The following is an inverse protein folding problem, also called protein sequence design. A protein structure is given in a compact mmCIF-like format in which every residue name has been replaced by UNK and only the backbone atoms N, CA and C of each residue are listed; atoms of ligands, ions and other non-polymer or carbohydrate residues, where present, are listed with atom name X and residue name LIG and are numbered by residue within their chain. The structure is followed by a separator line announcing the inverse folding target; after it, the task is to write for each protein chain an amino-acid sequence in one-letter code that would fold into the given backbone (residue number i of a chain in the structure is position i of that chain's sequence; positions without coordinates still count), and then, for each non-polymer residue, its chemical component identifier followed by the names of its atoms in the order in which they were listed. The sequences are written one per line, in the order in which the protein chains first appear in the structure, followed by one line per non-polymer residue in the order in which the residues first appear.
data_IF_932651118500
#
_entry.id   IF_932651118500
#
_cell.length_a   1.000
_cell.length_b   1.000
_cell.length_c   1.000
_cell.angle_alpha   90.00
_cell.angle_beta   90.00
_cell.angle_gamma   90.00
#
_symmetry.space_group_name_H-M   'P 1'
#
loop_
_entity.id
_entity.type
_entity.pdbx_description
1 polymer ?
#
# COMPACT_ATOMS: atom_id res chain seq x y z
N UNK A 1 -12.14 -38.12 -14.85
CA UNK A 1 -11.58 -38.60 -13.76
C UNK A 1 -10.55 -38.01 -13.51
N UNK A 2 -10.25 -36.68 -12.32
CA UNK A 2 -9.01 -36.47 -11.77
C UNK A 2 -8.19 -36.94 -11.35
N UNK A 3 -6.98 -37.50 -12.26
CA UNK A 3 -5.53 -38.07 -11.97
C UNK A 3 -5.44 -37.17 -9.91
N UNK A 4 -6.10 -37.61 -8.98
CA UNK A 4 -5.54 -37.52 -7.91
C UNK A 4 -3.87 -37.95 -7.88
N UNK A 5 -2.90 -36.51 -7.87
CA UNK A 5 -1.69 -36.83 -7.55
C UNK A 5 -1.63 -37.45 -5.74
N UNK A 6 -1.55 -38.84 -5.81
CA UNK A 6 -1.18 -39.12 -4.34
C UNK A 6 0.52 -39.29 -4.23
N UNK A 7 1.18 -38.58 -3.22
CA UNK A 7 2.88 -38.75 -2.99
C UNK A 7 2.47 -40.60 -2.31
N UNK A 8 3.46 -41.55 -2.80
CA UNK A 8 3.79 -42.60 -2.47
C UNK A 8 4.36 -42.53 -0.81
N UNK A 9 4.99 -41.65 -0.24
CA UNK A 9 5.58 -41.38 0.63
C UNK A 9 4.73 -40.72 1.19
N UNK A 10 4.63 -40.66 2.85
CA UNK A 10 3.70 -39.80 3.99
C UNK A 10 4.84 -38.90 4.10
N UNK A 11 6.33 -38.52 3.94
CA UNK A 11 7.00 -37.55 4.37
C UNK A 11 7.79 -36.75 3.30
N UNK A 12 7.79 -37.23 2.01
CA UNK A 12 8.22 -36.08 0.63
C UNK A 12 7.38 -34.96 0.87
N UNK A 13 6.29 -34.49 0.85
CA UNK A 13 5.80 -33.34 0.82
C UNK A 13 6.37 -32.76 2.25
N UNK A 14 6.28 -32.93 3.24
CA UNK A 14 7.23 -31.93 4.24
C UNK A 14 8.36 -31.96 4.01
N UNK A 15 9.31 -32.96 3.06
CA UNK A 15 10.82 -32.43 2.59
C UNK A 15 10.63 -31.54 1.73
N UNK A 16 9.84 -31.46 0.78
CA UNK A 16 9.97 -30.44 -0.44
C UNK A 16 9.17 -29.27 -0.02
N UNK A 17 8.31 -28.97 1.15
CA UNK A 17 8.02 -27.89 2.05
C UNK A 17 9.13 -27.37 2.92
N UNK A 18 9.75 -28.57 3.42
CA UNK A 18 11.11 -27.93 4.71
C UNK A 18 11.58 -26.62 4.05
N UNK A 19 12.38 -26.43 2.78
CA UNK A 19 12.74 -25.03 2.64
C UNK A 19 12.28 -23.90 2.81
N UNK A 20 11.00 -24.00 2.62
CA UNK A 20 10.32 -23.00 2.71
C UNK A 20 9.83 -22.69 3.74
N UNK A 21 9.53 -23.29 4.67
CA UNK A 21 8.93 -23.37 6.00
C UNK A 21 10.48 -23.12 6.43
N UNK A 22 11.28 -23.09 6.65
CA UNK A 22 12.63 -22.94 7.29
C UNK A 22 12.80 -21.56 6.55
N UNK A 23 12.87 -21.08 5.98
CA UNK A 23 12.88 -19.89 5.26
C UNK A 23 11.83 -18.63 6.26
N UNK A 24 10.84 -19.35 6.19
CA UNK A 24 9.67 -18.28 6.71
C UNK A 24 9.91 -18.33 8.18
N UNK A 25 9.97 -19.41 8.60
CA UNK A 25 10.23 -19.23 10.13
C UNK A 25 11.32 -18.47 10.69
N UNK A 26 12.68 -18.81 10.10
CA UNK A 26 14.25 -17.61 10.01
C UNK A 26 13.55 -16.69 10.08
N UNK A 27 13.37 -16.24 8.43
CA UNK A 27 12.95 -14.42 8.21
C UNK A 27 11.81 -13.77 8.83
N UNK A 28 10.79 -14.61 8.73
CA UNK A 28 9.69 -14.10 9.12
C UNK A 28 8.67 -14.22 11.04
N UNK A 29 8.74 -15.51 11.16
CA UNK A 29 8.19 -15.86 12.26
C UNK A 29 9.27 -15.94 14.02
N UNK A 30 10.86 -15.34 13.10
CA UNK A 30 11.97 -15.23 14.72
C UNK A 30 11.79 -14.04 14.57
N UNK A 31 12.29 -12.64 13.58
CA UNK A 31 12.12 -11.19 14.18
C UNK A 31 11.15 -11.33 14.53
N UNK A 32 9.68 -11.42 13.83
CA UNK A 32 8.02 -11.05 14.94
C UNK A 32 8.50 -11.36 16.38
N UNK A 33 8.61 -12.40 16.40
CA UNK A 33 8.60 -13.09 17.84
C UNK A 33 9.67 -12.43 18.70
N UNK A 34 10.86 -12.10 18.19
CA UNK A 34 11.73 -11.20 19.14
C UNK A 34 11.36 -9.75 19.27
N UNK A 35 10.40 -9.00 17.72
CA UNK A 35 10.08 -7.41 18.35
C UNK A 35 8.85 -7.57 19.05
N UNK A 36 7.84 -8.99 19.54
CA UNK A 36 6.83 -8.99 20.66
C UNK A 36 7.83 -8.71 21.92
N UNK A 37 8.83 -9.83 21.62
CA UNK A 37 9.63 -9.46 23.23
C UNK A 37 10.27 -8.35 23.28
N UNK A 38 11.45 -7.76 22.79
CA UNK A 38 11.56 -6.37 22.64
C UNK A 38 10.67 -5.53 23.59
N UNK A 39 9.44 -5.44 22.95
CA UNK A 39 8.30 -4.42 22.89
C UNK A 39 7.72 -4.16 24.91
N UNK A 40 8.61 -5.13 24.92
CA UNK A 40 8.40 -5.41 26.83
C UNK A 40 9.11 -4.91 27.57
N UNK A 41 10.51 -4.19 26.84
CA UNK A 41 11.61 -4.61 27.13
C UNK A 41 11.84 -2.87 26.90
N UNK A 42 12.51 -2.55 27.94
CA UNK A 42 13.18 -1.13 28.23
C UNK A 42 15.04 -1.24 27.66
N UNK A 43 15.77 -0.54 27.00
CA UNK A 43 16.77 -0.90 26.28
C UNK A 43 17.60 0.36 26.43
N UNK A 44 18.82 0.66 27.12
CA UNK A 44 19.31 1.68 26.63
C UNK A 44 19.80 1.95 25.25
N UNK A 45 20.49 2.96 24.91
CA UNK A 45 20.90 3.22 23.59
C UNK A 45 21.55 2.74 23.45
N UNK A 46 22.46 2.45 24.11
CA UNK A 46 23.87 1.49 24.23
C UNK A 46 23.62 0.01 23.58
N UNK A 47 22.66 -0.42 24.49
CA UNK A 47 22.41 -2.07 24.29
C UNK A 47 23.11 -2.36 26.20
N UNK A 48 23.43 -1.85 26.55
CA UNK A 48 24.32 -2.44 28.10
C UNK A 48 23.23 -2.91 28.81
N UNK A 49 22.50 -2.41 28.82
CA UNK A 49 21.05 -2.34 29.66
C UNK A 49 19.57 -2.61 29.39
N UNK A 50 19.36 -3.97 29.71
CA UNK A 50 17.84 -4.24 29.42
C UNK A 50 16.87 -4.61 30.27
N UNK A 51 16.14 -3.89 30.81
CA UNK A 51 14.89 -3.90 31.68
C UNK A 51 13.86 -4.82 31.67
N UNK A 52 12.84 -5.15 32.03
CA UNK A 52 11.48 -5.92 31.62
C UNK A 52 10.66 -5.11 32.06
N UNK A 53 10.10 -4.47 31.03
CA UNK A 53 9.03 -3.04 31.98
C UNK A 53 7.56 -3.05 31.41
N UNK A 54 7.03 -4.71 31.30
CA UNK A 54 5.88 -5.08 30.60
C UNK A 54 5.23 -4.12 30.06
N UNK A 55 4.07 -3.72 29.89
CA UNK A 55 3.24 -2.79 29.28
C UNK A 55 3.14 -1.29 29.09
N UNK A 56 4.68 -0.95 29.61
CA UNK A 56 4.67 0.64 29.89
C UNK A 56 5.23 1.31 28.19
N UNK A 57 6.18 0.52 27.47
CA UNK A 57 6.19 0.83 26.19
C UNK A 57 4.79 1.26 25.39
N UNK A 58 3.76 0.50 25.45
CA UNK A 58 3.01 0.41 24.62
C UNK A 58 2.01 1.91 25.39
N UNK A 59 1.96 2.05 26.69
CA UNK A 59 1.26 2.94 27.71
C UNK A 59 1.63 4.36 26.92
N UNK A 60 3.18 4.36 27.06
CA UNK A 60 3.75 5.75 26.48
C UNK A 60 3.65 5.78 25.31
N UNK A 61 3.39 5.53 24.28
CA UNK A 61 3.29 5.57 22.82
C UNK A 61 2.01 6.02 22.94
N UNK A 62 0.48 5.41 23.64
CA UNK A 62 -0.87 6.03 23.42
C UNK A 62 -0.63 7.32 24.37
N UNK A 63 0.26 7.78 24.48
CA UNK A 63 0.49 9.37 25.56
C UNK A 63 0.96 10.18 24.72
N UNK A 64 1.95 9.53 23.11
CA UNK A 64 3.10 10.39 22.60
C UNK A 64 2.27 11.05 21.63
N UNK A 65 1.92 12.34 21.73
CA UNK A 65 1.32 13.06 20.73
C UNK A 65 1.71 13.01 19.44
N UNK A 66 3.17 12.65 19.54
CA UNK A 66 3.68 12.68 18.06
C UNK A 66 3.29 11.08 17.77
N UNK A 67 3.08 10.26 18.63
CA UNK A 67 2.51 8.62 17.55
C UNK A 67 1.58 8.84 17.32
N UNK A 68 0.30 9.37 17.63
CA UNK A 68 -1.05 9.74 17.82
C UNK A 68 -1.30 10.63 16.61
N UNK A 69 -0.11 11.44 16.01
CA UNK A 69 -0.39 12.66 14.97
C UNK A 69 0.12 11.57 13.76
N UNK A 70 1.42 10.65 13.69
CA UNK A 70 1.62 9.82 12.80
C UNK A 70 0.56 8.67 12.10
N UNK A 71 -0.16 8.50 13.20
CA UNK A 71 -1.57 7.18 13.62
C UNK A 71 -2.21 8.14 12.17
N UNK A 72 -2.88 9.36 12.58
CA UNK A 72 -3.60 10.30 11.85
C UNK A 72 -2.99 10.23 10.19
N UNK A 73 -1.88 10.79 10.30
CA UNK A 73 -1.28 11.01 8.80
C UNK A 73 -0.73 9.52 8.29
N UNK A 74 -0.61 8.48 8.44
CA UNK A 74 -1.17 7.49 8.21
C UNK A 74 -1.98 6.95 7.46
N UNK A 75 -3.34 7.07 8.14
CA UNK A 75 -4.98 6.91 7.79
C UNK A 75 -5.05 8.14 6.79
N UNK A 76 -4.85 9.25 7.03
CA UNK A 76 -4.71 10.51 5.58
C UNK A 76 -4.60 9.94 4.51
N UNK A 77 -2.58 9.41 4.49
CA UNK A 77 -2.01 8.88 3.30
C UNK A 77 -2.49 7.46 2.90
N UNK A 78 -3.28 6.63 3.32
CA UNK A 78 -3.57 5.23 3.11
C UNK A 78 -5.16 5.83 2.24
N UNK A 79 -5.66 6.53 3.33
CA UNK A 79 -7.44 6.78 2.22
C UNK A 79 -6.87 7.49 0.42
N UNK A 80 -6.03 8.57 0.98
CA UNK A 80 -5.81 9.52 -0.18
C UNK A 80 -5.10 8.08 -1.22
N UNK A 81 -4.08 7.67 -1.17
CA UNK A 81 -3.30 6.14 -1.91
C UNK A 81 -4.30 5.41 -2.30
N UNK A 82 -4.88 4.52 -1.77
CA UNK A 82 -5.72 3.59 -2.10
C UNK A 82 -7.14 3.66 -2.55
N UNK A 83 -7.79 5.12 -2.55
CA UNK A 83 -8.82 5.40 -2.88
C UNK A 83 -8.53 6.28 -4.39
N UNK A 84 -7.17 6.99 -4.73
CA UNK A 84 -6.97 7.70 -6.05
C UNK A 84 -6.76 6.67 -6.63
N UNK A 85 -6.30 5.75 -6.01
CA UNK A 85 -5.06 4.54 -6.86
C UNK A 85 -6.31 3.48 -7.63
N UNK A 86 -7.32 3.35 -7.09
CA UNK A 86 -8.23 2.31 -7.09
C UNK A 86 -9.40 3.09 -8.81
N UNK A 87 -9.39 4.27 -8.00
CA UNK A 87 -10.26 5.63 -8.82
C UNK A 87 -9.77 5.74 -10.16
N UNK A 88 -8.52 6.07 -10.22
CA UNK A 88 -7.65 6.63 -11.47
C UNK A 88 -7.10 4.89 -12.11
N UNK A 89 -6.82 3.60 -11.57
CA UNK A 89 -6.76 2.59 -12.21
C UNK A 89 -7.65 1.85 -12.63
N UNK A 90 -9.10 1.87 -12.20
CA UNK A 90 -10.52 2.00 -12.60
C UNK A 90 -10.55 2.44 -14.35
N UNK A 91 -10.68 3.65 -14.23
CA UNK A 91 -11.23 4.47 -15.04
C UNK A 91 -9.71 4.57 -16.23
N UNK A 92 -8.93 4.30 -16.16
CA UNK A 92 -7.51 3.93 -17.01
C UNK A 92 -8.37 2.29 -17.88
N UNK A 93 -8.42 1.71 -17.01
CA UNK A 93 -8.16 0.10 -17.53
C UNK A 93 -9.84 -0.06 -18.35
N UNK A 94 -10.38 0.87 -17.79
CA UNK A 94 -11.87 1.04 -18.72
C UNK A 94 -11.75 1.68 -20.42
N UNK A 95 -10.53 2.16 -20.16
CA UNK A 95 -10.35 3.28 -21.62
C UNK A 95 -9.52 2.16 -22.44
N UNK A 96 -8.51 1.72 -21.60
CA UNK A 96 -7.62 0.77 -22.71
C UNK A 96 -8.56 -0.90 -23.11
N UNK A 97 -9.72 -0.97 -22.12
CA UNK A 97 -10.45 -2.43 -22.56
C UNK A 97 -11.37 -1.75 -23.87
N UNK A 98 -11.47 -0.81 -24.43
CA UNK A 98 -12.02 -0.30 -25.46
C UNK A 98 -10.73 0.07 -26.89
N UNK A 99 -9.83 0.44 -26.37
CA UNK A 99 -9.05 0.99 -27.10
C UNK A 99 -8.59 -0.44 -28.57
N UNK A 100 -8.79 -0.28 -29.59
CA UNK A 100 -8.59 -1.00 -30.78
C UNK A 100 -6.62 -1.30 -31.51
N UNK A 101 -6.91 -0.14 -31.34
CA UNK A 101 -5.36 0.45 -32.08
C UNK A 101 -4.70 1.08 -31.10
N UNK A 102 -3.16 -0.07 -31.01
CA UNK A 102 -2.49 0.82 -30.00
C UNK A 102 -2.16 0.21 -28.34
N UNK A 103 -3.42 -0.52 -28.59
CA UNK A 103 -3.38 -1.26 -27.39
C UNK A 103 -2.21 -1.63 -25.94
N UNK A 104 -1.61 -2.58 -27.18
CA UNK A 104 -0.06 -3.05 -26.32
C UNK A 104 0.95 -1.98 -25.96
N UNK A 105 0.74 -0.90 -26.75
CA UNK A 105 1.97 0.42 -26.43
C UNK A 105 0.99 1.35 -24.92
N UNK A 106 -0.21 1.40 -25.05
CA UNK A 106 -0.78 1.54 -23.88
C UNK A 106 -0.81 1.15 -22.87
N UNK A 107 -1.21 -0.40 -22.74
CA UNK A 107 -1.05 -0.78 -21.51
C UNK A 107 0.63 -1.35 -21.35
N UNK A 108 1.45 -1.24 -21.79
CA UNK A 108 3.36 -1.31 -21.56
C UNK A 108 3.67 0.08 -20.92
N UNK A 109 2.85 1.20 -21.65
CA UNK A 109 3.10 2.41 -20.95
C UNK A 109 2.47 2.61 -19.36
N UNK A 110 1.31 2.01 -18.96
CA UNK A 110 0.81 2.14 -17.58
C UNK A 110 1.07 0.87 -17.02
N UNK A 111 1.89 -0.63 -17.47
CA UNK A 111 2.33 -1.48 -15.82
C UNK A 111 3.91 -0.89 -15.52
N UNK A 112 4.52 -0.50 -17.01
CA UNK A 112 6.05 -0.44 -16.03
C UNK A 112 6.16 0.57 -15.24
N UNK A 113 5.75 0.97 -14.59
CA UNK A 113 5.72 1.81 -13.17
C UNK A 113 6.06 1.28 -12.12
N UNK A 114 5.04 -0.26 -12.53
CA UNK A 114 5.13 -1.11 -11.37
C UNK A 114 6.82 -1.80 -11.55
N UNK A 115 7.40 -2.04 -12.33
CA UNK A 115 8.95 -2.03 -12.32
C UNK A 115 9.52 -1.79 -11.52
N UNK A 116 9.45 0.05 -11.17
CA UNK A 116 10.34 0.73 -10.53
C UNK A 116 10.32 0.15 -9.14
N UNK A 117 11.52 0.27 -8.29
CA UNK A 117 11.78 0.21 -7.17
C UNK A 117 10.94 1.27 -5.78
N UNK A 118 10.33 1.02 -4.81
CA UNK A 118 9.94 2.08 -4.20
C UNK A 118 10.68 3.76 -3.88
N UNK A 119 11.81 3.38 -3.71
CA UNK A 119 13.01 4.29 -3.41
C UNK A 119 13.39 4.97 -4.25
N UNK A 120 13.30 4.58 -5.48
CA UNK A 120 13.76 4.78 -6.97
C UNK A 120 12.69 5.72 -7.50
N UNK A 121 11.08 5.17 -7.14
CA UNK A 121 9.89 6.29 -7.59
C UNK A 121 10.02 7.65 -6.42
N UNK A 122 10.32 7.23 -5.41
CA UNK A 122 10.56 8.17 -4.35
C UNK A 122 11.36 9.57 -5.05
N UNK A 123 13.06 9.14 -5.60
CA UNK A 123 13.60 9.93 -6.04
C UNK A 123 13.52 10.38 -7.19
N UNK A 124 12.52 10.07 -8.40
CA UNK A 124 12.31 10.38 -9.27
C UNK A 124 10.84 11.94 -9.28
N UNK A 125 10.50 11.39 -8.52
CA UNK A 125 9.33 12.26 -7.84
C UNK A 125 9.73 13.39 -7.40
N UNK A 126 10.65 13.54 -6.23
CA UNK A 126 11.37 14.35 -5.32
C UNK A 126 12.74 15.34 -6.64
N UNK A 127 12.58 14.90 -7.12
CA UNK A 127 13.58 15.48 -8.48
C UNK A 127 13.25 16.15 -9.67
N UNK A 128 11.61 15.73 -10.03
CA UNK A 128 11.33 16.46 -11.14
C UNK A 128 9.88 17.80 -10.18
N UNK A 129 9.99 17.73 -9.05
CA UNK A 129 9.11 18.13 -8.22
C UNK A 129 9.86 19.32 -7.46
N UNK A 130 11.20 19.23 -7.78
CA UNK A 130 12.27 20.22 -6.56
C UNK A 130 11.77 21.27 -7.21
N UNK A 131 11.82 22.35 -5.53
CA UNK A 131 11.70 23.59 -5.63
C UNK A 131 12.65 24.59 -6.70
N UNK A 132 14.05 24.05 -6.32
CA UNK A 132 14.78 25.16 -6.72
C UNK A 132 14.83 24.46 -8.56
N UNK A 133 14.63 23.18 -9.17
CA UNK A 133 15.42 22.42 -10.17
C UNK A 133 14.37 21.79 -10.96
N UNK A 134 13.38 21.38 -10.63
CA UNK A 134 12.25 20.54 -11.06
C UNK A 134 11.18 21.07 -11.69
N UNK A 135 11.10 20.39 -13.50
CA UNK A 135 10.37 20.67 -13.81
C UNK A 135 9.55 21.35 -13.85
N UNK A 136 8.74 20.44 -13.48
CA UNK A 136 6.98 20.14 -13.14
C UNK A 136 6.98 21.62 -12.09
N UNK A 137 8.21 21.82 -11.14
CA UNK A 137 7.66 22.72 -10.67
C UNK A 137 7.66 23.93 -11.22
N UNK A 138 8.44 24.09 -12.29
CA UNK A 138 8.79 25.37 -13.20
C UNK A 138 7.43 25.91 -13.92
N UNK A 139 6.86 24.74 -14.01
CA UNK A 139 5.71 24.94 -15.09
C UNK A 139 4.45 25.66 -14.22
N UNK A 140 4.62 24.30 -12.69
CA UNK A 140 3.30 25.27 -11.64
C UNK A 140 3.46 26.55 -11.78
N UNK A 141 4.84 26.43 -11.16
CA UNK A 141 5.50 28.23 -10.88
C UNK A 141 4.77 29.36 -11.96
N UNK A 142 5.00 28.97 -13.70
CA UNK A 142 4.33 29.68 -14.14
C UNK A 142 2.67 29.61 -14.17
N UNK A 143 2.36 28.79 -13.66
CA UNK A 143 0.92 28.73 -13.70
C UNK A 143 0.72 29.87 -12.28
N UNK A 144 1.55 30.08 -11.71
CA UNK A 144 1.01 31.26 -10.79
C UNK A 144 0.82 30.41 -9.28
N UNK A 145 1.27 29.15 -9.02
CA UNK A 145 1.05 28.39 -8.24
C UNK A 145 2.68 28.52 -7.53
N UNK A 146 2.50 28.70 -5.92
CA UNK A 146 3.78 28.46 -5.27
C UNK A 146 4.06 26.99 -4.84
N UNK A 147 5.35 26.57 -5.77
CA UNK A 147 4.92 24.71 -5.28
C UNK A 147 6.85 24.96 -4.32
N UNK A 148 6.26 24.56 -2.93
CA UNK A 148 7.59 24.37 -1.77
C UNK A 148 7.01 23.04 -1.31
N UNK A 149 7.22 22.11 -1.32
CA UNK A 149 7.17 20.36 -0.62
C UNK A 149 8.29 20.44 0.45
N UNK A 150 9.45 21.29 0.74
CA UNK A 150 10.31 21.28 1.74
C UNK A 150 9.99 21.55 2.37
N UNK A 151 9.08 23.11 2.87
CA UNK A 151 8.43 23.63 3.30
C UNK A 151 7.35 23.77 3.87
N UNK A 152 6.36 22.89 3.47
CA UNK A 152 4.74 22.82 3.16
C UNK A 152 4.65 21.31 2.95
N UNK A 153 3.99 20.99 4.60
CA UNK A 153 3.48 19.96 4.83
C UNK A 153 2.61 19.12 3.61
N UNK A 154 1.47 19.69 3.16
CA UNK A 154 -0.05 19.78 2.88
C UNK A 154 0.57 18.89 1.14
N UNK A 155 1.73 20.08 0.90
CA UNK A 155 2.53 19.55 -0.43
C UNK A 155 3.47 18.45 -0.52
N UNK A 156 4.49 18.12 0.72
CA UNK A 156 4.91 17.31 1.05
C UNK A 156 4.08 15.98 0.51
N UNK A 157 3.05 15.84 1.81
CA UNK A 157 2.06 14.86 1.75
C UNK A 157 1.51 14.65 0.22
N UNK A 158 1.35 15.90 -0.38
CA UNK A 158 0.58 15.26 -1.48
C UNK A 158 1.53 14.69 -2.45
N UNK A 159 2.52 14.96 -2.24
CA UNK A 159 3.73 14.68 -3.39
C UNK A 159 4.24 12.79 -2.85
N UNK A 160 4.15 12.39 -1.86
CA UNK A 160 4.41 10.93 -1.57
C UNK A 160 3.06 10.83 -1.66
N UNK A 161 1.98 10.78 -2.11
CA UNK A 161 0.37 10.32 -2.59
C UNK A 161 0.85 10.05 -3.71
N UNK A 162 1.15 11.51 -4.37
CA UNK A 162 1.21 10.64 -6.07
C UNK A 162 2.64 10.15 -6.00
N UNK A 163 3.27 10.44 -5.53
CA UNK A 163 4.52 8.91 -6.22
C UNK A 163 4.41 7.82 -5.75
N UNK A 164 3.43 7.38 -4.55
CA UNK A 164 3.07 6.14 -4.47
C UNK A 164 1.83 6.00 -4.98
N UNK A 165 0.98 6.61 -5.52
CA UNK A 165 -0.32 6.42 -6.10
C UNK A 165 0.08 5.94 -7.93
N UNK A 166 1.45 6.92 -8.48
CA UNK A 166 1.40 6.14 -9.25
C UNK A 166 2.35 4.93 -9.88
N UNK A 167 3.14 4.60 -8.98
CA UNK A 167 3.08 3.04 -8.60
C UNK A 167 1.94 1.93 -8.44
N UNK A 168 1.12 2.21 -7.63
CA UNK A 168 -0.12 1.09 -7.45
C UNK A 168 -1.38 1.17 -8.55
N UNK A 169 -0.95 2.53 -9.37
CA UNK A 169 -1.81 2.39 -10.56
C UNK A 169 -1.37 1.06 -11.34
N UNK A 170 -0.33 1.14 -11.47
CA UNK A 170 -0.17 -0.18 -12.25
C UNK A 170 -0.75 -1.23 -12.35
N UNK A 171 -0.25 -1.86 -10.68
CA UNK A 171 -0.82 -2.73 -10.21
C UNK A 171 -2.62 -3.29 -10.54
N UNK A 172 -3.14 -1.99 -9.94
CA UNK A 172 -4.58 -2.00 -9.91
C UNK A 172 -5.44 -2.17 -11.16
N UNK A 173 -4.22 -1.76 -12.10
CA UNK A 173 -4.46 -1.47 -13.77
C UNK A 173 -4.74 -3.07 -14.25
N UNK A 174 -3.79 -3.55 -13.55
CA UNK A 174 -3.71 -4.84 -14.35
C UNK A 174 -5.05 -5.88 -14.46
N UNK A 175 -5.68 -5.52 -13.03
CA UNK A 175 -6.38 -6.83 -12.12
C UNK A 175 -7.88 -5.98 -12.53
N UNK A 176 -8.50 -4.68 -12.90
CA UNK A 176 -9.09 -4.35 -13.10
C UNK A 176 -9.22 -4.19 -14.74
N UNK A 177 -8.31 -4.44 -15.73
CA UNK A 177 -8.43 -4.84 -16.84
C UNK A 177 -8.96 -6.10 -17.31
N UNK A 178 -7.95 -7.24 -16.00
CA UNK A 178 -8.47 -8.99 -16.80
C UNK A 178 -10.25 -9.15 -15.80
N UNK A 179 -10.26 -8.35 -14.51
CA UNK A 179 -12.00 -8.20 -13.85
C UNK A 179 -12.96 -7.79 -15.22
N UNK A 180 -12.14 -6.63 -16.29
CA UNK A 180 -13.41 -6.25 -17.32
C UNK A 180 -13.52 -7.33 -18.18
N UNK A 181 -12.25 -8.04 -18.73
CA UNK A 181 -12.05 -8.70 -19.49
C UNK A 181 -12.92 -10.36 -19.17
N UNK A 182 -13.14 -10.38 -18.45
CA UNK A 182 -13.84 -11.12 -17.77
C UNK A 182 -15.58 -11.78 -17.69
N UNK A 183 -15.75 -9.88 -18.28
CA UNK A 183 -17.32 -9.93 -17.90
C UNK A 183 -17.96 -10.39 -19.37
N UNK A 184 -18.95 -11.72 -19.22
CA UNK A 184 -19.92 -11.47 -20.91
C UNK A 184 -20.17 -10.66 -21.19
N UNK A 185 -20.02 -10.32 -22.73
CA UNK A 185 -20.46 -9.59 -23.39
C UNK A 185 -21.90 -9.36 -23.66
N UNK A 186 -22.32 -10.47 -23.67
CA UNK A 186 -24.07 -10.63 -23.94
C UNK A 186 -24.25 -9.93 -23.06
N UNK A 187 -24.35 -9.96 -21.71
CA UNK A 187 -24.93 -8.87 -20.22
C UNK A 187 -24.84 -7.50 -20.77
N UNK A 188 -23.49 -6.90 -21.27
CA UNK A 188 -23.41 -5.68 -21.50
C UNK A 188 -24.48 -5.42 -22.78
N UNK A 189 -24.45 -5.79 -23.82
CA UNK A 189 -25.29 -5.81 -25.13
C UNK A 189 -26.77 -6.00 -24.95
N UNK A 190 -27.27 -6.95 -24.45
CA UNK A 190 -28.40 -7.40 -23.62
C UNK A 190 -29.13 -5.64 -23.18
N UNK A 191 -28.67 -5.21 -22.01
CA UNK A 191 -28.89 -4.48 -21.45
C UNK A 191 -29.05 -2.98 -22.13
N UNK A 192 -27.95 -2.67 -23.89
CA UNK A 192 -28.05 -1.88 -24.54
C UNK A 192 -29.31 -1.92 -25.79
N UNK A 193 -29.57 -3.48 -25.96
CA UNK A 193 -30.83 -3.19 -26.16
C UNK A 193 -32.00 -2.96 -25.82
N UNK A 194 -32.51 -3.31 -24.30
CA UNK A 194 -33.03 -2.58 -23.61
C UNK A 194 -32.89 -1.35 -23.14
N UNK A 195 -32.00 -0.65 -24.07
CA UNK A 195 -32.32 1.03 -24.02
C UNK A 195 -30.95 2.14 -22.98
N UNK A 196 -30.28 0.74 -22.17
CA UNK A 196 -29.97 1.23 -21.10
C UNK A 196 -28.04 2.07 -21.68
N UNK A 197 -28.31 3.37 -21.49
CA UNK A 197 -27.12 4.10 -21.90
C UNK A 197 -25.64 3.41 -21.05
N UNK A 198 -24.07 3.78 -21.92
CA UNK A 198 -23.26 3.54 -21.15
C UNK A 198 -22.99 3.60 -19.81
N UNK A 199 -23.47 4.61 -19.53
CA UNK A 199 -22.96 5.12 -18.02
C UNK A 199 -23.84 4.30 -16.91
N UNK A 200 -25.25 3.95 -17.35
CA UNK A 200 -26.10 3.01 -16.72
C UNK A 200 -25.69 1.95 -16.72
N UNK A 201 -25.20 1.26 -17.97
CA UNK A 201 -24.75 -0.16 -17.93
C UNK A 201 -23.59 -0.53 -17.13
N UNK A 202 -22.72 0.83 -17.20
CA UNK A 202 -21.47 1.07 -16.39
C UNK A 202 -21.52 0.48 -14.67
N UNK A 203 -22.39 1.32 -14.32
CA UNK A 203 -23.24 1.52 -12.65
C UNK A 203 -23.54 0.13 -12.08
N UNK A 204 -24.77 -0.53 -13.45
CA UNK A 204 -25.16 -1.62 -12.87
C UNK A 204 -25.00 -2.70 -13.35
N UNK A 205 -24.25 -3.00 -13.64
CA UNK A 205 -23.60 -4.04 -14.63
C UNK A 205 -22.82 -4.39 -14.66
N UNK A 206 -21.39 -3.39 -15.10
CA UNK A 206 -19.91 -3.84 -15.08
C UNK A 206 -19.12 -3.52 -13.56
N UNK A 207 -19.49 -2.75 -12.70
CA UNK A 207 -18.88 -2.17 -11.63
C UNK A 207 -19.55 -2.88 -10.33
N UNK A 208 -20.72 -3.46 -10.60
CA UNK A 208 -21.05 -4.49 -9.67
C UNK A 208 -20.33 -6.04 -9.60
N UNK A 209 -20.39 -6.40 -10.75
CA UNK A 209 -19.42 -7.70 -11.66
C UNK A 209 -17.95 -7.34 -11.40
N UNK A 210 -17.45 -6.23 -10.71
CA UNK A 210 -15.84 -5.88 -10.58
C UNK A 210 -16.00 -5.81 -9.20
N UNK A 211 -16.93 -6.08 -8.33
CA UNK A 211 -16.71 -6.24 -6.80
C UNK A 211 -16.02 -6.56 -6.31
N UNK A 212 -15.59 -8.40 -6.80
CA UNK A 212 -14.49 -8.92 -6.18
C UNK A 212 -13.37 -8.50 -6.41
N UNK A 213 -13.03 -7.99 -7.62
CA UNK A 213 -11.62 -7.45 -8.27
C UNK A 213 -11.29 -6.28 -7.14
N UNK A 214 -12.18 -5.22 -7.30
CA UNK A 214 -12.41 -4.02 -6.33
C UNK A 214 -12.10 -4.07 -4.63
N UNK A 215 -12.84 -5.18 -4.10
CA UNK A 215 -12.40 -5.29 -2.64
C UNK A 215 -11.10 -6.43 -2.71
N UNK A 216 -10.63 -6.79 -3.47
CA UNK A 216 -9.19 -7.68 -3.45
C UNK A 216 -8.08 -6.50 -3.47
N UNK A 217 -8.03 -5.15 -4.84
CA UNK A 217 -7.59 -4.57 -4.60
C UNK A 217 -7.84 -3.61 -3.59
N UNK A 218 -8.57 -3.36 -2.73
CA UNK A 218 -8.93 -2.77 -1.86
C UNK A 218 -7.61 -2.95 -0.65
N UNK A 219 -7.97 -4.44 -0.72
CA UNK A 219 -7.26 -5.33 0.72
C UNK A 219 -6.05 -4.87 0.88
N UNK A 220 -5.35 -5.19 -1.01
CA UNK A 220 -4.12 -4.93 -1.37
C UNK A 220 -3.47 -3.73 -1.20
N UNK A 221 -4.31 -2.58 -1.11
CA UNK A 221 -3.98 -1.27 -1.51
C UNK A 221 -3.43 -0.58 0.12
N UNK A 222 -4.74 -0.82 0.83
CA UNK A 222 -4.29 -0.73 2.40
C UNK A 222 -2.87 -1.62 2.74
N UNK A 223 -2.64 -2.52 2.87
CA UNK A 223 -1.28 -3.08 3.37
C UNK A 223 -0.22 -2.41 2.28
N UNK A 224 -0.31 -2.02 0.74
CA UNK A 224 0.73 -1.74 0.70
C UNK A 224 0.78 -0.14 1.37
N UNK A 225 -0.30 0.45 1.20
CA UNK A 225 0.21 2.19 1.99
C UNK A 225 0.46 1.73 3.26
N UNK A 226 0.16 1.17 4.13
CA UNK A 226 0.59 0.33 5.27
C UNK A 226 2.32 0.44 5.42
N UNK A 227 2.77 -0.27 4.53
CA UNK A 227 3.72 -1.37 4.70
C UNK A 227 5.09 -0.92 3.39
N UNK A 228 4.23 -0.79 2.21
CA UNK A 228 5.64 -1.22 0.85
C UNK A 228 5.92 0.41 0.20
N UNK A 229 5.18 1.52 1.12
CA UNK A 229 5.32 3.00 0.90
C UNK A 229 6.73 3.56 1.74
N UNK A 230 6.91 3.00 2.36
CA UNK A 230 8.76 3.15 3.33
C UNK A 230 9.49 3.99 2.53
N UNK A 231 10.38 3.31 1.16
CA UNK A 231 10.93 3.56 0.82
C UNK A 231 10.28 4.81 -0.44
N UNK A 232 9.20 5.10 -0.40
CA UNK A 232 9.34 5.91 -1.35
C UNK A 232 9.38 7.46 -0.37
N UNK A 233 8.69 7.20 0.95
CA UNK A 233 9.12 8.23 2.03
C UNK A 233 10.22 8.67 2.79
N UNK A 234 10.91 7.51 2.74
CA UNK A 234 12.53 7.81 3.00
C UNK A 234 13.57 8.26 1.73
N UNK A 235 13.03 8.08 0.81
CA UNK A 235 14.05 8.37 -0.19
C UNK A 235 13.25 10.19 -1.07
N UNK A 236 12.21 10.40 -0.50
CA UNK A 236 11.29 11.51 -0.78
C UNK A 236 11.82 12.61 0.52
N UNK A 237 10.54 12.54 1.50
CA UNK A 237 10.23 13.79 2.39
C UNK A 237 11.46 13.29 3.82
N UNK A 238 11.22 12.09 3.77
CA UNK A 238 12.16 11.81 5.11
C UNK A 238 11.11 12.24 6.30
N UNK A 239 9.58 11.91 6.44
CA UNK A 239 9.01 11.96 6.87
C UNK A 239 8.27 13.91 7.19
N UNK A 240 9.45 14.67 6.99
CA UNK A 240 9.09 16.16 6.96
C UNK A 240 8.10 16.77 5.68
N UNK A 241 8.03 17.89 5.61
CA UNK A 241 8.40 18.66 7.19
C UNK A 241 7.57 18.59 8.18
N UNK A 242 8.86 18.98 9.52
CA UNK A 242 7.84 18.75 10.53
C UNK A 242 6.62 17.40 10.98
N UNK A 243 6.95 16.24 10.29
CA UNK A 243 6.08 15.27 10.94
C UNK A 243 5.05 14.97 9.47
N UNK A 244 5.02 15.98 8.59
CA UNK A 244 3.78 16.14 8.00
C UNK A 244 3.56 14.75 6.96
N UNK A 245 4.46 14.24 6.72
CA UNK A 245 4.24 12.84 6.04
C UNK A 245 5.19 11.48 6.56
N UNK A 246 5.19 11.65 8.26
CA UNK A 246 5.67 10.62 8.86
C UNK A 246 4.89 9.44 9.25
N UNK A 247 4.39 8.70 8.38
CA UNK A 247 3.52 7.77 8.52
C UNK A 247 4.32 6.82 9.47
N UNK A 248 3.19 6.02 10.40
CA UNK A 248 3.84 4.83 11.58
C UNK A 248 5.03 3.91 10.87
N UNK A 249 4.81 3.28 9.59
CA UNK A 249 6.14 2.54 9.25
C UNK A 249 7.31 3.07 9.08
N UNK A 250 7.16 4.27 8.66
CA UNK A 250 8.60 5.37 8.98
C UNK A 250 8.63 5.72 10.30
N UNK A 251 8.05 5.87 10.74
CA UNK A 251 8.37 6.54 12.21
C UNK A 251 9.22 5.07 13.25
N UNK A 252 8.58 4.28 13.06
CA UNK A 252 9.24 2.72 13.51
C UNK A 252 10.65 2.91 12.84
N UNK A 253 10.58 3.13 11.83
CA UNK A 253 11.98 2.93 11.63
C UNK A 253 12.99 3.87 12.11
N UNK A 254 12.51 5.39 11.86
CA UNK A 254 13.23 6.39 12.52
C UNK A 254 13.30 6.40 14.26
N UNK A 255 11.95 5.89 15.08
CA UNK A 255 12.48 5.76 16.30
C UNK A 255 13.30 4.24 16.74
N UNK A 256 13.55 3.32 16.00
CA UNK A 256 14.16 2.24 16.05
C UNK A 256 15.93 2.69 15.83
N UNK A 257 15.95 2.98 14.46
CA UNK A 257 17.12 2.76 13.87
C UNK A 257 17.90 4.44 14.40
N UNK A 258 17.24 5.55 13.59
CA UNK A 258 18.17 6.90 14.27
C UNK A 258 17.63 6.98 15.55
N UNK A 259 17.15 6.96 16.37
CA UNK A 259 16.74 7.51 17.80
C UNK A 259 17.21 5.96 18.29
N UNK A 260 17.45 4.93 17.93
CA UNK A 260 18.02 3.91 19.00
C UNK A 260 17.38 3.53 20.26
N UNK A 261 15.98 3.50 19.86
CA UNK A 261 14.61 3.19 20.74
C UNK A 261 13.93 1.86 19.98
N UNK A 262 14.69 0.87 20.38
CA UNK A 262 15.04 -0.49 20.16
C UNK A 262 13.46 -0.95 21.03
N UNK A 263 13.36 -0.64 22.21
CA UNK A 263 11.71 -1.40 23.17
C UNK A 263 10.38 -0.16 22.24
N UNK A 264 10.24 0.64 22.22
CA UNK A 264 9.58 1.60 21.66
C UNK A 264 8.99 1.29 20.31
N UNK A 265 10.03 1.34 19.35
CA UNK A 265 9.99 0.60 17.78
C UNK A 265 9.37 -0.74 17.57
N UNK A 266 9.81 -1.51 18.91
CA UNK A 266 9.03 -2.89 18.75
C UNK A 266 7.82 -3.03 19.06
N UNK A 267 7.09 -2.13 20.24
CA UNK A 267 5.89 -1.84 20.48
C UNK A 267 5.37 -1.34 19.53
N UNK A 268 5.70 -0.17 18.78
CA UNK A 268 5.16 0.41 17.22
C UNK A 268 4.87 -0.83 16.65
N UNK A 269 6.15 -1.45 16.09
CA UNK A 269 5.58 -2.59 15.36
C UNK A 269 4.64 -3.25 15.42
N UNK A 270 4.12 -4.15 16.93
CA UNK A 270 3.23 -4.74 17.15
C UNK A 270 2.03 -4.06 17.42
N UNK A 271 1.68 -2.89 17.25
CA UNK A 271 0.51 -2.17 17.31
C UNK A 271 0.37 -2.26 15.55
N UNK A 272 1.10 -1.34 14.69
CA UNK A 272 1.16 -1.49 13.66
C UNK A 272 0.83 -2.97 13.23
N UNK A 273 1.35 -4.16 13.43
CA UNK A 273 0.42 -5.15 12.87
C UNK A 273 -0.86 -6.03 12.95
N UNK A 274 -1.26 -5.24 14.42
CA UNK A 274 -2.18 -5.45 15.03
C UNK A 274 -3.51 -4.61 14.35
N UNK A 275 -2.99 -3.34 14.05
CA UNK A 275 -4.21 -2.24 13.06
C UNK A 275 -4.46 -3.48 11.81
N UNK A 276 -3.71 -3.77 11.34
CA UNK A 276 -3.59 -4.41 10.02
C UNK A 276 -4.01 -5.32 9.83
N UNK A 277 -3.94 -5.97 10.91
CA UNK A 277 -5.19 -7.62 11.25
C UNK A 277 -6.25 -7.31 11.76
N UNK A 278 -6.53 -6.44 12.36
CA UNK A 278 -7.88 -5.77 12.46
C UNK A 278 -8.61 -5.01 11.04
N UNK A 279 -7.78 -4.74 10.38
CA UNK A 279 -8.44 -4.05 9.04
C UNK A 279 -8.61 -5.08 8.25
N UNK A 280 -7.75 -5.93 8.27
CA UNK A 280 -7.96 -7.09 7.51
C UNK A 280 -9.15 -8.00 7.97
N UNK A 281 -8.98 -8.55 9.05
CA UNK A 281 -10.37 -9.01 9.57
C UNK A 281 -11.86 -8.40 9.12
N UNK A 282 -11.54 -7.24 9.27
CA UNK A 282 -13.30 -6.19 9.00
C UNK A 282 -13.17 -6.07 7.62
N UNK A 283 -12.65 -6.25 6.56
CA UNK A 283 -12.61 -5.95 5.34
C UNK A 283 -12.89 -7.56 5.31
N UNK A 284 -12.50 -8.57 5.42
CA UNK A 284 -12.98 -10.06 5.10
C UNK A 284 -14.43 -10.36 5.90
N UNK A 285 -14.82 -10.04 7.20
CA UNK A 285 -15.95 -9.88 7.78
C UNK A 285 -17.03 -9.24 7.35
N UNK A 286 -16.78 -8.01 6.47
CA UNK A 286 -18.08 -6.89 6.58
C UNK A 286 -17.90 -6.62 5.12
N UNK A 287 -17.31 -6.71 4.52
CA UNK A 287 -17.02 -5.93 3.07
C UNK A 287 -17.25 -7.44 1.80
N UNK A 288 -16.45 -8.54 2.04
CA UNK A 288 -16.57 -9.74 1.40
C UNK A 288 -18.18 -10.10 1.20
N UNK A 289 -19.38 -10.23 2.55
CA UNK A 289 -20.53 -10.02 2.08
C UNK A 289 -21.32 -9.51 1.69
N UNK A 290 -20.54 -8.11 0.89
CA UNK A 290 -21.54 -7.47 -0.09
C UNK A 290 -20.62 -7.70 -1.19
N UNK A 291 -19.73 -8.48 -1.21
CA UNK A 291 -19.28 -8.86 -2.87
C UNK A 291 -20.38 -9.73 -4.21
N UNK A 292 -20.38 -9.69 -5.10
CA UNK A 292 -21.28 -9.85 -5.72
C UNK A 292 -20.51 -10.87 -6.69
N UNK A 293 -20.38 -12.39 -6.33
CA UNK A 293 -19.76 -13.40 -6.93
C UNK A 293 -20.81 -13.90 -8.33
#
# INVERSE_FOLDING_TARGET
MEKRVVFRSAWLPYALLAPQIAVTIIFFFWPAAQAIWFSFQLQDAFGLHTEFVGLKNFSDLLRDGNYLASFKTTAVFSVLVAGSGIAVSLVLATMADRVIRGALAYKTLLIWPYAVAPAVAGVLWAFLFAPSIGIVTYVIRKAGYNWDWVLQGDQAMLLVVMAATWKQISYNFLFFLAGLQSIPRSLVEAAAIDGAGPARRFWTIVFPMLSPTTFFLLVVNIVYAFFDTFGVIDSTTQGGPAGATQILVYKVYYDGVKSADLGGSSAQSVILMLIVIALTVVQFRFIERKVQY
#
